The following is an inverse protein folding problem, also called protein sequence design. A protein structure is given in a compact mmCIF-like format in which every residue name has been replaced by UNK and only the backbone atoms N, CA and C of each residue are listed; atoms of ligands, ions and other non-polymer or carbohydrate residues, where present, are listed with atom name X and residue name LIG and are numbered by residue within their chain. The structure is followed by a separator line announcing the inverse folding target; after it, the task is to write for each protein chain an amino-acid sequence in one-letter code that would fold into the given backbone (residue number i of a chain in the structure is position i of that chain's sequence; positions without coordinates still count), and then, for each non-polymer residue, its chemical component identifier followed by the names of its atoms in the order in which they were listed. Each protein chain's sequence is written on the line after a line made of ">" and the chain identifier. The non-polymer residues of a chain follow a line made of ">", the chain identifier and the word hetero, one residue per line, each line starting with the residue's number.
data_IF_638422689053
#
_entry.id   IF_638422689053
#
_cell.length_a   1.000
_cell.length_b   1.000
_cell.length_c   1.000
_cell.angle_alpha   90.00
_cell.angle_beta   90.00
_cell.angle_gamma   90.00
#
_symmetry.space_group_name_H-M   'P 1'
#
loop_
_entity.id
_entity.type
_entity.pdbx_description
1 polymer ?
#
# COMPACT_ATOMS: atom_id res chain seq x y z
N UNK A 1 -49.44 -26.35 -21.77
CA UNK A 1 -48.97 -24.87 -21.74
C UNK A 1 -47.71 -24.15 -21.71
N UNK A 2 -47.75 -23.23 -22.37
CA UNK A 2 -46.31 -22.47 -22.79
C UNK A 2 -45.99 -22.12 -21.35
N UNK A 3 -44.31 -22.24 -21.12
CA UNK A 3 -43.23 -21.33 -20.59
C UNK A 3 -42.09 -21.84 -21.12
N UNK A 4 -41.54 -21.27 -22.67
CA UNK A 4 -40.59 -19.91 -22.50
C UNK A 4 -39.87 -19.63 -21.44
N UNK A 5 -38.69 -20.44 -21.27
CA UNK A 5 -37.60 -19.72 -21.11
C UNK A 5 -36.66 -19.86 -21.98
N UNK A 6 -36.60 -19.08 -22.91
CA UNK A 6 -35.12 -18.90 -24.46
C UNK A 6 -34.56 -17.99 -23.69
N UNK A 7 -33.31 -18.93 -23.52
CA UNK A 7 -32.16 -18.33 -23.34
C UNK A 7 -30.83 -19.15 -23.87
N UNK A 8 -30.55 -19.11 -25.14
CA UNK A 8 -30.35 -18.33 -26.10
C UNK A 8 -28.90 -17.86 -25.24
N UNK A 9 -28.23 -18.49 -25.43
CA UNK A 9 -26.88 -18.43 -26.58
C UNK A 9 -25.81 -19.36 -25.90
N UNK A 10 -25.18 -20.04 -26.88
CA UNK A 10 -24.07 -20.47 -27.49
C UNK A 10 -23.05 -21.25 -26.30
N UNK A 11 -23.29 -22.93 -25.85
CA UNK A 11 -22.43 -23.32 -26.63
C UNK A 11 -21.10 -22.85 -27.06
N UNK A 12 -19.87 -23.44 -25.87
CA UNK A 12 -18.62 -23.73 -26.68
C UNK A 12 -17.38 -23.64 -25.79
N UNK A 13 -17.75 -24.86 -24.88
CA UNK A 13 -16.12 -25.63 -24.95
C UNK A 13 -15.33 -24.90 -25.37
N UNK A 14 -14.52 -24.12 -24.38
CA UNK A 14 -13.26 -23.99 -24.87
C UNK A 14 -12.61 -24.46 -23.40
N UNK A 15 -12.49 -25.73 -23.16
CA UNK A 15 -11.92 -26.75 -22.25
C UNK A 15 -10.31 -26.26 -23.06
N UNK A 16 -9.25 -25.79 -22.52
CA UNK A 16 -7.98 -25.54 -22.54
C UNK A 16 -7.67 -24.26 -23.26
N UNK A 17 -7.73 -23.00 -22.83
CA UNK A 17 -6.62 -22.04 -22.88
C UNK A 17 -6.46 -20.91 -21.37
N UNK A 18 -5.21 -21.71 -20.93
CA UNK A 18 -4.28 -20.41 -20.16
C UNK A 18 -5.21 -20.01 -18.62
N UNK A 19 -5.30 -20.77 -17.56
CA UNK A 19 -5.40 -20.13 -16.60
C UNK A 19 -3.78 -18.73 -16.22
N UNK A 20 -3.76 -18.34 -17.12
CA UNK A 20 -2.57 -17.28 -16.86
C UNK A 20 -3.16 -16.32 -15.57
N UNK A 21 -2.57 -16.50 -14.14
CA UNK A 21 -2.15 -16.45 -13.29
C UNK A 21 -2.37 -14.57 -13.55
N UNK A 22 -3.63 -13.84 -13.52
CA UNK A 22 -3.14 -12.20 -13.71
C UNK A 22 -2.35 -11.84 -12.60
N UNK A 23 -1.28 -11.96 -13.05
CA UNK A 23 -0.09 -11.11 -11.74
C UNK A 23 -0.77 -10.21 -12.06
N UNK A 24 -1.51 -9.15 -11.16
CA UNK A 24 -1.81 -7.97 -11.22
C UNK A 24 -0.42 -7.31 -11.00
N UNK A 25 -0.56 -6.25 -12.32
CA UNK A 25 0.96 -5.33 -12.46
C UNK A 25 0.42 -4.17 -11.93
N UNK A 26 0.24 -4.48 -10.60
CA UNK A 26 0.78 -2.82 -10.03
C UNK A 26 1.52 -2.48 -10.35
N UNK A 27 1.34 -0.96 -10.52
CA UNK A 27 2.40 -0.08 -10.90
C UNK A 27 3.47 -0.21 -9.89
N UNK A 28 4.48 0.24 -9.55
CA UNK A 28 5.60 0.54 -8.12
C UNK A 28 5.38 1.30 -7.72
N UNK A 29 4.83 1.33 -6.65
CA UNK A 29 4.50 2.21 -5.64
C UNK A 29 6.13 3.70 -5.81
N UNK A 30 5.53 4.92 -5.41
CA UNK A 30 6.21 6.35 -5.68
C UNK A 30 6.49 6.41 -3.75
N UNK A 31 7.49 6.66 -3.75
CA UNK A 31 8.15 7.23 -1.95
C UNK A 31 7.04 8.66 -1.47
N UNK A 32 6.68 9.06 -2.48
CA UNK A 32 5.93 10.07 -2.04
C UNK A 32 4.47 9.45 -1.64
N UNK A 33 3.94 8.97 -2.44
CA UNK A 33 2.40 7.62 -2.19
C UNK A 33 2.69 6.70 -0.80
N UNK A 34 3.55 6.27 -0.90
CA UNK A 34 4.01 5.55 0.36
C UNK A 34 3.92 6.55 1.70
N UNK A 35 4.53 7.57 1.73
CA UNK A 35 4.96 8.60 2.66
C UNK A 35 3.10 8.74 2.73
N UNK A 36 2.29 9.31 1.89
CA UNK A 36 0.66 9.34 2.31
C UNK A 36 0.32 8.26 2.70
N UNK A 37 0.60 7.75 2.73
CA UNK A 37 -0.05 6.32 3.17
C UNK A 37 0.18 5.97 4.88
N UNK A 38 1.12 6.47 5.36
CA UNK A 38 2.07 6.17 5.97
C UNK A 38 1.52 7.21 6.92
N UNK A 39 1.66 8.59 6.44
CA UNK A 39 0.87 9.42 7.53
C UNK A 39 -0.53 8.99 7.89
N UNK A 40 -1.50 8.85 6.77
CA UNK A 40 -2.86 8.44 6.82
C UNK A 40 -3.07 7.42 7.80
N UNK A 41 -1.67 6.85 7.79
CA UNK A 41 -2.41 5.03 8.55
C UNK A 41 -1.80 5.62 10.52
N UNK A 42 -1.16 6.53 10.47
CA UNK A 42 -0.37 7.12 11.78
C UNK A 42 -0.96 8.23 12.38
N UNK A 43 -1.16 9.14 11.29
CA UNK A 43 -1.52 10.06 11.73
C UNK A 43 -0.19 11.20 12.89
N UNK A 44 -0.14 12.42 13.62
CA UNK A 44 0.15 13.02 14.38
C UNK A 44 0.18 11.92 15.84
N UNK A 45 1.25 11.89 16.04
CA UNK A 45 1.51 11.40 17.36
C UNK A 45 0.91 11.66 19.09
N UNK A 46 0.62 13.48 18.76
CA UNK A 46 -0.14 13.64 19.50
C UNK A 46 -1.75 13.68 19.84
N UNK A 47 -1.98 13.07 18.37
CA UNK A 47 -3.99 12.53 18.08
C UNK A 47 -3.59 11.04 18.79
N UNK A 48 -3.09 10.44 18.65
CA UNK A 48 -3.18 9.06 18.60
C UNK A 48 -2.65 8.36 20.26
N UNK A 49 -3.19 7.08 20.25
CA UNK A 49 -3.04 6.37 21.55
C UNK A 49 -1.88 5.14 21.21
N UNK A 50 -0.92 6.41 21.29
CA UNK A 50 0.54 5.36 21.35
C UNK A 50 0.96 5.55 23.12
N UNK A 51 1.66 4.65 23.41
CA UNK A 51 2.09 4.18 24.97
C UNK A 51 3.63 5.31 25.23
N UNK A 52 4.36 5.56 23.53
CA UNK A 52 5.40 6.14 23.88
C UNK A 52 5.88 6.48 21.99
N UNK A 53 6.57 7.37 22.15
CA UNK A 53 7.45 7.42 20.76
C UNK A 53 7.92 6.62 19.92
N UNK A 54 8.61 6.02 20.73
CA UNK A 54 8.95 4.47 20.11
C UNK A 54 8.16 3.74 19.45
N UNK A 55 7.02 3.16 20.40
CA UNK A 55 5.86 2.82 19.43
C UNK A 55 5.65 2.99 18.05
N UNK A 56 5.49 4.53 18.39
CA UNK A 56 5.00 5.13 17.33
C UNK A 56 5.97 5.07 15.68
N UNK A 57 7.01 5.68 16.03
CA UNK A 57 8.43 5.15 15.02
C UNK A 57 8.29 3.55 14.96
N UNK A 58 8.06 2.81 15.35
CA UNK A 58 8.10 1.23 15.43
C UNK A 58 7.13 1.09 14.39
N UNK A 59 5.72 1.34 14.37
CA UNK A 59 5.25 1.46 13.81
C UNK A 59 4.85 1.53 12.20
N UNK A 60 5.37 3.22 12.33
CA UNK A 60 6.09 3.26 11.19
C UNK A 60 7.00 2.69 10.16
N UNK A 61 8.22 2.14 10.98
CA UNK A 61 8.98 1.21 10.60
C UNK A 61 8.55 -0.13 9.93
N UNK A 62 7.62 -0.32 10.61
CA UNK A 62 6.94 -1.87 9.94
C UNK A 62 6.12 -1.94 9.17
N UNK A 63 5.46 -0.36 8.92
CA UNK A 63 4.90 -0.88 7.99
C UNK A 63 5.85 -0.09 6.31
N UNK A 64 6.47 0.67 6.63
CA UNK A 64 7.06 1.40 5.33
C UNK A 64 8.48 -0.32 5.27
N UNK A 65 8.94 -1.16 6.27
CA UNK A 65 9.84 -2.27 5.86
C UNK A 65 9.18 -3.49 5.02
N UNK A 66 7.61 -3.55 5.06
CA UNK A 66 7.40 -4.65 3.99
C UNK A 66 7.49 -3.84 2.37
N UNK A 67 7.22 -2.65 1.93
CA UNK A 67 7.86 -2.03 0.89
C UNK A 67 9.18 -2.31 0.47
N UNK A 68 10.12 -2.32 1.49
CA UNK A 68 11.60 -2.21 1.38
C UNK A 68 11.91 -3.87 1.36
N UNK A 69 11.11 -4.76 1.78
CA UNK A 69 11.42 -6.05 1.56
C UNK A 69 11.15 -6.78 0.55
N UNK A 70 9.70 -5.99 -0.27
CA UNK A 70 9.06 -6.61 -1.39
C UNK A 70 10.05 -6.09 -2.38
N UNK A 71 10.80 -5.23 -2.29
CA UNK A 71 11.75 -4.43 -3.33
C UNK A 71 10.58 -3.50 -4.34
N UNK A 72 9.49 -2.89 -3.47
CA UNK A 72 8.84 -1.43 -4.49
C UNK A 72 9.57 -0.65 -3.95
N UNK A 73 10.12 -0.40 -2.89
CA UNK A 73 10.72 0.55 -2.67
C UNK A 73 12.20 0.61 -2.72
N UNK A 74 13.45 1.42 -2.38
CA UNK A 74 14.81 1.34 -1.92
C UNK A 74 15.09 1.70 -0.05
N UNK A 75 15.97 1.40 0.10
CA UNK A 75 16.80 2.17 1.51
C UNK A 75 16.39 3.75 1.37
N UNK A 76 16.31 4.33 0.46
CA UNK A 76 16.95 5.73 0.81
C UNK A 76 14.95 6.07 0.93
N UNK A 77 14.53 5.67 0.21
CA UNK A 77 13.26 6.36 0.15
C UNK A 77 12.59 5.89 1.92
N UNK A 78 12.67 4.34 2.36
CA UNK A 78 12.60 3.87 3.55
C UNK A 78 13.20 4.89 4.96
N UNK A 79 13.84 5.42 4.98
CA UNK A 79 14.65 6.10 5.44
C UNK A 79 14.52 7.28 5.44
N UNK A 80 14.19 8.11 4.17
CA UNK A 80 13.58 9.26 4.05
C UNK A 80 12.11 9.59 5.33
N UNK A 81 11.59 8.45 5.06
CA UNK A 81 10.06 8.35 5.38
C UNK A 81 10.66 8.10 7.09
N UNK A 82 10.65 7.48 7.10
CA UNK A 82 11.02 6.73 8.93
C UNK A 82 11.80 8.35 9.28
N UNK A 83 12.72 8.68 9.24
CA UNK A 83 13.83 9.87 9.78
C UNK A 83 12.63 11.21 9.89
N UNK A 84 11.83 11.31 9.29
CA UNK A 84 10.73 12.32 9.69
C UNK A 84 9.50 12.08 11.11
N UNK A 85 9.33 11.05 10.81
CA UNK A 85 8.74 10.50 12.30
C UNK A 85 9.61 10.32 13.26
N UNK A 86 10.64 10.08 12.91
CA UNK A 86 11.20 10.01 14.67
C UNK A 86 11.89 10.88 14.61
N UNK A 87 12.20 12.11 13.96
CA UNK A 87 12.31 14.10 14.67
C UNK A 87 11.50 14.42 14.87
N UNK A 88 9.98 13.45 15.00
CA UNK A 88 8.58 14.15 15.41
C UNK A 88 8.01 15.39 15.07
N UNK A 89 8.26 15.53 13.45
CA UNK A 89 7.59 16.72 12.32
C UNK A 89 6.53 16.61 12.12
N UNK A 90 5.68 17.11 12.77
CA UNK A 90 4.02 17.45 12.73
C UNK A 90 3.95 16.39 11.11
N UNK A 91 3.04 16.08 11.02
CA UNK A 91 2.73 15.72 9.50
C UNK A 91 2.43 16.70 8.28
N UNK A 92 2.23 17.70 8.54
CA UNK A 92 1.28 18.54 7.93
C UNK A 92 2.86 19.88 7.67
N UNK A 93 3.77 19.55 8.54
CA UNK A 93 5.33 20.18 8.10
C UNK A 93 6.23 19.48 7.71
N UNK A 94 5.69 17.43 7.49
CA UNK A 94 6.60 17.26 6.88
C UNK A 94 6.92 17.62 5.01
N UNK A 95 7.92 17.20 4.49
CA UNK A 95 8.79 17.43 3.18
C UNK A 95 8.41 16.46 2.78
N UNK A 96 8.03 16.19 1.55
CA UNK A 96 7.97 15.27 0.44
C UNK A 96 9.20 14.37 0.17
N UNK A 97 9.10 13.31 0.05
CA UNK A 97 10.29 12.02 -0.15
C UNK A 97 9.98 11.91 -1.88
N UNK A 98 11.01 11.82 -2.48
CA UNK A 98 10.95 12.26 -3.67
C UNK A 98 11.98 11.28 -4.51
N UNK A 99 12.55 10.04 -3.66
CA UNK A 99 13.36 9.48 -3.88
C UNK A 99 12.90 8.05 -4.80
#
# INVERSE_FOLDING_TARGET
>A
MRKRILITCIMIVCLCCAMIPQALTQDPITCEELQAQVQALVGNEADGDWKNHGQYVSTVARFVDQYLESGEIDSVCASCIVSQFARRIPIEDQEPCVF
#
